data_IF_103822625427
#
_entry.id   IF_103822625427
#
_cell.length_a   1.000
_cell.length_b   1.000
_cell.length_c   1.000
_cell.angle_alpha   90.00
_cell.angle_beta   90.00
_cell.angle_gamma   90.00
#
_symmetry.space_group_name_H-M   'P 1'
#
loop_
_entity.id
_entity.type
_entity.pdbx_description
1 polymer ?
#
# COMPACT_ATOMS: atom_id res chain seq x y z
N UNK A 1 -13.89 -0.29 -30.17
CA UNK A 1 -14.28 -0.04 -28.90
C UNK A 1 -12.83 -0.52 -28.19
N UNK A 2 -12.14 -1.73 -28.39
CA UNK A 2 -11.03 -2.09 -27.90
C UNK A 2 -9.64 -1.12 -27.91
N UNK A 3 -9.61 -0.19 -29.29
CA UNK A 3 -8.80 0.72 -29.16
C UNK A 3 -8.81 2.16 -28.41
N UNK A 4 -10.33 1.99 -28.39
CA UNK A 4 -10.52 3.46 -27.80
C UNK A 4 -10.08 3.32 -26.06
N UNK A 5 -10.73 2.51 -25.54
CA UNK A 5 -9.86 2.07 -24.27
C UNK A 5 -8.89 1.80 -23.87
N UNK A 6 -7.76 1.40 -24.89
CA UNK A 6 -6.62 1.20 -24.76
C UNK A 6 -5.74 2.90 -25.38
N UNK A 7 -6.53 3.18 -26.19
CA UNK A 7 -5.75 4.65 -26.40
C UNK A 7 -5.90 5.61 -25.02
N UNK A 8 -7.38 5.26 -23.98
CA UNK A 8 -7.49 6.43 -23.64
C UNK A 8 -6.54 5.81 -22.14
N UNK A 9 -6.53 4.36 -22.33
CA UNK A 9 -5.39 4.30 -20.84
C UNK A 9 -3.83 4.82 -21.11
N UNK A 10 -3.50 4.45 -22.54
CA UNK A 10 -2.37 4.96 -22.67
C UNK A 10 -1.97 6.72 -22.55
N UNK A 11 -3.37 7.39 -22.80
CA UNK A 11 -3.02 8.89 -22.51
C UNK A 11 -3.26 8.96 -21.08
N UNK A 12 -3.83 7.98 -20.21
CA UNK A 12 -3.76 8.52 -18.66
C UNK A 12 -2.33 8.27 -18.07
N UNK A 13 -1.79 7.26 -18.65
CA UNK A 13 -0.84 7.20 -17.75
C UNK A 13 0.47 7.93 -18.25
N UNK A 14 0.22 8.30 -19.29
CA UNK A 14 1.65 9.51 -19.94
C UNK A 14 1.33 10.89 -18.95
N UNK A 15 0.07 11.18 -18.60
CA UNK A 15 -0.11 11.96 -17.67
C UNK A 15 0.37 12.03 -16.11
N UNK A 16 -0.09 10.43 -15.65
CA UNK A 16 0.70 10.09 -14.65
C UNK A 16 1.84 10.38 -14.53
N UNK A 17 2.47 10.17 -15.12
CA UNK A 17 4.21 9.96 -15.55
C UNK A 17 4.72 11.23 -15.41
N UNK A 18 3.70 12.47 -15.69
CA UNK A 18 4.21 13.57 -15.56
C UNK A 18 3.91 14.28 -14.40
N UNK A 19 3.38 13.91 -13.60
CA UNK A 19 2.75 13.86 -12.24
C UNK A 19 2.19 15.37 -11.98
N UNK A 20 1.61 15.67 -13.06
CA UNK A 20 0.79 16.56 -13.11
C UNK A 20 -0.52 15.97 -12.84
N UNK A 21 -1.18 15.89 -11.34
CA UNK A 21 -2.79 15.77 -11.02
C UNK A 21 -3.76 16.10 -11.23
N UNK A 22 -3.35 17.51 -11.33
CA UNK A 22 -4.62 18.56 -11.88
C UNK A 22 -5.40 17.97 -13.39
N UNK A 23 -3.82 18.16 -14.53
CA UNK A 23 -4.30 17.80 -15.72
C UNK A 23 -4.97 16.03 -15.70
N UNK A 24 -4.41 15.12 -14.61
CA UNK A 24 -4.91 13.87 -14.48
C UNK A 24 -6.62 14.15 -14.63
N UNK A 25 -7.06 14.95 -13.15
CA UNK A 25 -8.45 15.29 -13.17
C UNK A 25 -9.10 15.74 -14.34
N UNK A 26 -8.72 16.97 -15.11
CA UNK A 26 -9.11 17.68 -16.16
C UNK A 26 -9.23 16.63 -17.26
N UNK A 27 -8.16 15.62 -17.71
CA UNK A 27 -8.09 14.93 -18.63
C UNK A 27 -9.61 13.54 -18.48
N UNK A 28 -9.78 13.31 -17.14
CA UNK A 28 -11.07 12.34 -17.10
C UNK A 28 -12.26 13.24 -16.67
N UNK A 29 -12.07 13.93 -16.23
CA UNK A 29 -13.46 14.80 -16.19
C UNK A 29 -14.21 15.24 -17.76
N UNK A 30 -13.16 15.76 -18.63
CA UNK A 30 -13.58 15.71 -19.77
C UNK A 30 -13.86 14.49 -20.82
N UNK A 31 -12.77 13.42 -20.98
CA UNK A 31 -13.48 12.08 -21.18
C UNK A 31 -14.85 11.47 -20.64
N UNK A 32 -15.06 11.98 -19.37
CA UNK A 32 -16.55 11.63 -18.82
C UNK A 32 -17.49 12.18 -19.90
N UNK A 33 -17.23 13.81 -19.51
CA UNK A 33 -18.23 14.76 -20.49
C UNK A 33 -18.46 13.94 -21.65
N UNK A 34 -17.38 13.91 -22.28
CA UNK A 34 -17.49 13.53 -24.00
C UNK A 34 -18.42 12.01 -24.17
N UNK A 35 -17.94 11.09 -23.02
CA UNK A 35 -18.41 9.93 -23.06
C UNK A 35 -19.75 9.68 -22.59
N UNK A 36 -20.28 10.62 -22.02
CA UNK A 36 -21.77 11.30 -21.79
C UNK A 36 -22.88 11.35 -22.67
N UNK A 37 -22.41 11.94 -24.07
CA UNK A 37 -23.02 12.79 -25.26
C UNK A 37 -23.56 11.08 -26.13
N UNK A 38 -23.02 10.08 -25.56
CA UNK A 38 -23.51 8.87 -26.35
C UNK A 38 -23.76 7.58 -25.26
N UNK A 39 -24.09 7.94 -24.22
CA UNK A 39 -23.42 6.89 -23.21
C UNK A 39 -24.59 5.41 -23.20
N UNK A 40 -25.40 5.44 -24.56
CA UNK A 40 -25.52 3.70 -24.63
C UNK A 40 -24.43 3.19 -25.65
N UNK A 41 -23.54 3.87 -26.68
CA UNK A 41 -22.50 3.44 -27.12
C UNK A 41 -21.56 3.53 -26.44
N UNK A 42 -21.27 4.01 -25.68
CA UNK A 42 -20.07 4.32 -24.63
C UNK A 42 -20.25 4.07 -23.01
N UNK A 43 -20.45 2.84 -22.86
CA UNK A 43 -21.52 2.46 -21.63
C UNK A 43 -19.82 1.17 -20.86
N UNK A 44 -18.72 0.95 -21.93
CA UNK A 44 -17.91 0.55 -21.55
C UNK A 44 -16.58 1.67 -21.11
N UNK A 45 -16.61 2.53 -21.81
CA UNK A 45 -15.97 3.79 -21.79
C UNK A 45 -16.20 4.48 -20.25
N UNK A 46 -17.75 4.31 -20.04
CA UNK A 46 -17.66 5.14 -18.96
C UNK A 46 -17.70 4.74 -17.62
N UNK A 47 -17.77 3.39 -17.52
CA UNK A 47 -17.35 2.32 -16.28
C UNK A 47 -16.00 2.37 -16.48
N UNK A 48 -15.16 2.41 -16.88
CA UNK A 48 -13.79 2.76 -16.92
C UNK A 48 -13.52 3.94 -16.45
N UNK A 49 -13.64 5.20 -17.18
CA UNK A 49 -13.41 6.47 -16.79
C UNK A 49 -14.01 6.90 -15.24
N UNK A 50 -15.37 5.98 -14.87
CA UNK A 50 -15.43 6.64 -13.46
C UNK A 50 -14.72 5.48 -12.64
N UNK A 51 -14.48 4.24 -12.90
CA UNK A 51 -13.18 3.60 -12.05
C UNK A 51 -12.39 4.41 -12.00
N UNK A 52 -11.63 4.69 -13.04
CA UNK A 52 -10.40 5.68 -12.84
C UNK A 52 -10.81 6.89 -12.24
N UNK A 53 -11.67 7.37 -12.45
CA UNK A 53 -11.69 9.03 -11.40
C UNK A 53 -11.88 8.63 -9.66
N UNK A 54 -12.53 7.34 -9.57
CA UNK A 54 -12.71 6.27 -8.01
C UNK A 54 -11.41 6.60 -8.04
N UNK A 55 -10.55 5.89 -8.65
CA UNK A 55 -9.17 5.65 -8.30
C UNK A 55 -8.37 6.77 -8.05
N UNK A 56 -8.88 7.80 -8.50
CA UNK A 56 -8.05 9.23 -8.74
C UNK A 56 -7.97 10.10 -7.69
N UNK A 57 -9.54 10.44 -7.39
CA UNK A 57 -10.33 10.64 -5.94
C UNK A 57 -9.72 10.46 -4.91
N UNK A 58 -9.63 8.50 -5.06
CA UNK A 58 -8.65 7.96 -3.65
C UNK A 58 -7.07 8.29 -3.21
N UNK A 59 -6.51 8.53 -4.43
CA UNK A 59 -5.33 8.52 -4.38
C UNK A 59 -5.20 9.96 -4.21
N UNK A 60 -6.08 11.03 -4.13
CA UNK A 60 -5.91 12.83 -3.31
C UNK A 60 -6.45 12.86 -1.77
N UNK A 61 -7.06 11.86 -1.64
CA UNK A 61 -7.69 12.02 -0.08
C UNK A 61 -9.27 12.55 -0.32
N UNK A 62 -9.95 12.56 -1.70
CA UNK A 62 -10.90 12.79 -2.24
C UNK A 62 -12.08 11.70 -1.24
N UNK A 63 -12.23 11.21 -0.78
CA UNK A 63 -12.77 10.00 -0.29
C UNK A 63 -14.16 9.48 -0.72
N UNK A 64 -14.91 10.67 -0.21
CA UNK A 64 -16.33 11.19 -0.62
C UNK A 64 -16.67 10.90 -2.49
N UNK A 65 -16.13 11.77 -3.13
CA UNK A 65 -16.02 11.99 -4.46
C UNK A 65 -15.57 10.50 -5.11
N UNK A 66 -14.68 9.72 -4.68
CA UNK A 66 -14.38 8.35 -5.05
C UNK A 66 -15.32 7.81 -5.12
N UNK A 67 -16.37 7.63 -3.67
CA UNK A 67 -17.16 6.66 -3.64
C UNK A 67 -18.13 6.80 -4.37
N UNK A 68 -18.54 8.16 -4.95
CA UNK A 68 -19.47 8.43 -6.23
C UNK A 68 -19.79 8.30 -6.94
N UNK A 69 -17.88 7.98 -7.62
CA UNK A 69 -17.80 7.97 -8.73
C UNK A 69 -17.51 6.47 -8.85
N UNK A 70 -17.36 5.44 -7.88
CA UNK A 70 -17.25 3.77 -8.02
C UNK A 70 -18.87 3.52 -8.07
N UNK A 71 -19.72 4.37 -7.03
CA UNK A 71 -21.24 3.99 -7.60
C UNK A 71 -21.83 4.06 -8.72
N UNK A 72 -21.47 5.47 -9.36
CA UNK A 72 -21.64 5.27 -10.66
C UNK A 72 -21.28 4.39 -11.59
N UNK A 73 -19.61 3.87 -11.28
CA UNK A 73 -19.17 2.82 -12.30
C UNK A 73 -19.47 1.71 -12.19
N UNK A 74 -20.07 1.34 -10.76
CA UNK A 74 -20.88 -0.12 -10.39
C UNK A 74 -22.42 -0.38 -10.93
N UNK A 75 -22.75 0.93 -10.92
CA UNK A 75 -24.58 1.04 -11.93
C UNK A 75 -24.52 0.58 -13.16
N UNK A 76 -23.36 1.54 -13.64
CA UNK A 76 -23.61 0.72 -15.10
C UNK A 76 -22.98 -0.48 -15.51
N UNK A 77 -21.57 -0.94 -14.98
CA UNK A 77 -21.48 -2.60 -14.61
C UNK A 77 -22.87 -3.62 -14.60
N UNK A 78 -23.07 -3.22 -13.37
CA UNK A 78 -24.78 -4.19 -12.95
C UNK A 78 -25.23 -4.39 -14.16
N UNK A 79 -25.48 -3.32 -15.11
CA UNK A 79 -27.05 -3.10 -16.09
C UNK A 79 -26.40 -3.21 -17.03
N UNK A 80 -25.27 -3.44 -17.40
CA UNK A 80 -24.15 -4.12 -18.69
C UNK A 80 -23.79 -4.95 -18.70
N UNK A 81 -23.07 -5.38 -18.35
CA UNK A 81 -22.25 -6.52 -17.84
C UNK A 81 -23.02 -7.20 -16.95
N UNK A 82 -23.39 -7.36 -16.02
CA UNK A 82 -24.36 -8.01 -15.15
C UNK A 82 -23.31 -8.41 -13.57
N UNK A 83 -24.13 -8.40 -13.16
CA UNK A 83 -23.13 -8.70 -11.30
C UNK A 83 -22.29 -9.76 -11.24
N UNK A 84 -22.03 -10.82 -11.87
CA UNK A 84 -21.37 -12.30 -11.92
C UNK A 84 -20.18 -11.94 -13.08
N UNK A 85 -19.50 -10.68 -12.49
CA UNK A 85 -18.69 -10.80 -14.25
C UNK A 85 -17.17 -10.01 -13.00
N UNK A 86 -16.05 -10.58 -13.39
CA UNK A 86 -14.74 -10.04 -12.76
C UNK A 86 -14.69 -8.20 -12.57
N UNK A 87 -14.95 -7.75 -14.06
CA UNK A 87 -15.14 -5.91 -13.73
C UNK A 87 -15.79 -5.89 -12.57
N UNK A 88 -16.85 -5.79 -12.72
CA UNK A 88 -18.21 -5.55 -11.68
C UNK A 88 -16.98 -5.84 -10.25
N UNK A 89 -16.39 -7.11 -9.60
CA UNK A 89 -15.64 -7.32 -8.68
C UNK A 89 -14.51 -6.76 -8.28
N UNK A 90 -13.84 -5.73 -9.35
CA UNK A 90 -12.95 -5.13 -9.19
C UNK A 90 -13.71 -4.13 -8.66
N UNK A 91 -14.24 -3.16 -9.20
CA UNK A 91 -15.22 -2.00 -9.20
C UNK A 91 -15.33 -1.89 -7.35
N UNK A 92 -16.33 -2.86 -6.86
CA UNK A 92 -16.75 -3.53 -5.80
C UNK A 92 -15.13 -3.48 -4.76
N UNK A 93 -13.74 -3.98 -5.07
CA UNK A 93 -12.95 -4.33 -4.04
C UNK A 93 -12.49 -2.42 -4.17
N UNK A 94 -12.05 -1.56 -5.41
CA UNK A 94 -11.79 -0.29 -5.52
C UNK A 94 -12.54 0.70 -4.68
N UNK A 95 -14.10 -0.05 -4.67
CA UNK A 95 -15.02 1.09 -3.41
C UNK A 95 -14.14 0.55 -2.16
N UNK A 96 -14.51 -0.73 -2.08
CA UNK A 96 -14.23 -1.49 -0.84
C UNK A 96 -12.52 -0.47 0.17
N UNK A 97 -11.66 -0.42 -0.70
CA UNK A 97 -10.22 0.27 -0.67
C UNK A 97 -10.43 1.62 0.25
N UNK A 98 -11.39 2.29 -0.62
CA UNK A 98 -11.98 3.62 -0.42
C UNK A 98 -12.64 3.76 1.10
N UNK A 99 -13.78 3.12 1.33
CA UNK A 99 -14.35 2.57 2.55
C UNK A 99 -13.57 2.25 3.89
N UNK A 100 -12.64 1.63 3.24
CA UNK A 100 -11.42 1.34 4.45
C UNK A 100 -10.42 2.53 4.48
N UNK A 101 -10.11 3.39 4.23
CA UNK A 101 -9.21 4.41 4.01
C UNK A 101 -9.97 5.28 4.77
N UNK A 102 -11.46 5.80 4.72
CA UNK A 102 -12.53 6.26 5.31
C UNK A 102 -12.60 5.90 6.89
N UNK A 103 -11.91 4.51 6.89
CA UNK A 103 -12.46 4.63 8.17
C UNK A 103 -13.59 3.24 9.08
N UNK A 104 -14.74 3.72 7.64
CA UNK A 104 -15.65 2.48 7.32
C UNK A 104 -15.48 0.97 7.28
N UNK A 105 -14.57 0.39 8.28
CA UNK A 105 -14.05 -1.12 8.28
C UNK A 105 -15.70 -1.62 7.83
N UNK A 106 -16.69 -1.58 8.40
CA UNK A 106 -17.99 -2.83 8.13
C UNK A 106 -17.85 -2.19 6.94
N UNK A 107 -18.40 -1.36 6.37
CA UNK A 107 -18.89 -1.77 5.06
C UNK A 107 -17.63 -1.86 4.07
N UNK A 108 -16.37 -1.89 4.23
CA UNK A 108 -15.27 -1.76 3.57
C UNK A 108 -15.15 -3.47 3.44
N UNK A 109 -15.55 -4.29 4.74
CA UNK A 109 -15.47 -6.04 4.54
C UNK A 109 -16.40 -6.45 3.96
N UNK A 110 -17.93 -5.76 4.07
CA UNK A 110 -18.86 -5.93 3.15
C UNK A 110 -18.67 -6.29 1.94
N UNK A 111 -18.18 -4.97 1.40
CA UNK A 111 -18.19 -4.51 -0.34
C UNK A 111 -16.49 -5.74 -0.70
N UNK A 112 -15.50 -6.21 0.31
CA UNK A 112 -14.94 -7.16 -0.19
C UNK A 112 -15.28 -8.30 -0.47
N UNK A 113 -16.29 -9.30 0.64
CA UNK A 113 -17.11 -9.96 0.64
C UNK A 113 -17.60 -10.44 -0.16
N UNK A 114 -18.47 -9.28 -0.76
CA UNK A 114 -19.20 -8.77 -2.01
C UNK A 114 -18.38 -9.18 -3.22
N UNK A 115 -17.20 -8.82 -3.35
CA UNK A 115 -16.28 -8.59 -4.82
C UNK A 115 -15.54 -10.69 -4.43
N UNK A 116 -15.51 -10.97 -3.40
CA UNK A 116 -14.73 -12.15 -3.54
C UNK A 116 -16.11 -13.35 -4.14
N UNK A 117 -17.56 -13.33 -3.51
CA UNK A 117 -18.22 -13.96 -4.10
C UNK A 117 -18.22 -13.83 -5.58
N UNK A 118 -18.56 -12.86 -6.29
CA UNK A 118 -18.68 -12.67 -7.31
C UNK A 118 -17.49 -13.20 -8.28
N UNK A 119 -16.40 -13.39 -7.70
CA UNK A 119 -15.15 -13.55 -8.44
C UNK A 119 -15.51 -15.31 -8.32
N UNK A 120 -15.75 -15.95 -7.47
CA UNK A 120 -16.42 -17.58 -6.87
C UNK A 120 -17.32 -18.13 -8.73
N UNK A 121 -18.55 -16.58 -7.92
CA UNK A 121 -19.37 -16.77 -9.06
C UNK A 121 -19.51 -16.59 -10.35
N UNK A 122 -18.33 -15.71 -11.12
CA UNK A 122 -17.82 -15.97 -12.31
C UNK A 122 -16.30 -17.11 -12.82
N UNK A 123 -16.07 -17.85 -11.43
CA UNK A 123 -15.53 -18.70 -11.94
C UNK A 123 -13.90 -18.69 -12.00
N UNK A 124 -13.56 -16.97 -11.70
CA UNK A 124 -12.42 -16.57 -12.04
C UNK A 124 -11.46 -16.65 -10.28
N UNK A 125 -11.45 -17.72 -9.64
CA UNK A 125 -10.63 -17.77 -8.72
C UNK A 125 -9.59 -17.86 -8.85
N UNK A 126 -8.84 -18.64 -9.86
CA UNK A 126 -7.38 -18.16 -10.30
C UNK A 126 -6.65 -17.34 -10.73
N UNK A 127 -7.62 -15.99 -10.62
CA UNK A 127 -6.90 -14.92 -11.57
C UNK A 127 -6.01 -13.61 -10.19
N UNK A 128 -4.90 -13.28 -10.71
CA UNK A 128 -4.60 -12.12 -9.85
C UNK A 128 -5.19 -11.23 -9.25
N UNK A 129 -6.73 -10.58 -9.76
CA UNK A 129 -7.46 -9.68 -9.32
C UNK A 129 -8.25 -10.06 -8.42
N UNK A 130 -8.20 -11.79 -8.42
CA UNK A 130 -9.28 -12.00 -6.53
C UNK A 130 -8.06 -12.57 -5.86
N UNK A 131 -6.84 -12.79 -6.09
CA UNK A 131 -5.79 -12.70 -4.92
C UNK A 131 -5.66 -11.17 -4.41
N UNK A 132 -5.38 -10.17 -5.35
CA UNK A 132 -5.63 -8.65 -5.29
C UNK A 132 -7.14 -8.24 -3.69
N UNK A 133 -8.27 -8.84 -4.06
CA UNK A 133 -9.15 -9.08 -3.26
C UNK A 133 -8.80 -9.74 -1.90
N UNK A 134 -8.24 -10.73 -2.41
CA UNK A 134 -7.90 -11.40 -1.10
C UNK A 134 -7.03 -10.70 -0.13
N UNK A 135 -6.07 -10.46 -0.25
CA UNK A 135 -4.96 -9.35 0.19
C UNK A 135 -5.91 -8.00 0.94
N UNK A 136 -6.44 -7.20 0.10
CA UNK A 136 -7.46 -6.21 0.61
C UNK A 136 -7.99 -6.74 1.61
N UNK A 137 -8.90 -7.67 1.40
CA UNK A 137 -9.88 -8.08 2.65
C UNK A 137 -8.88 -8.34 4.00
N UNK A 138 -8.16 -8.86 3.60
CA UNK A 138 -7.21 -9.39 4.92
C UNK A 138 -6.39 -8.05 5.59
N UNK A 139 -5.94 -7.01 4.63
CA UNK A 139 -6.06 -5.74 5.69
C UNK A 139 -7.09 -5.07 6.54
N UNK A 140 -8.61 -5.14 6.05
CA UNK A 140 -9.34 -4.58 6.69
C UNK A 140 -9.47 -5.33 7.72
N UNK A 141 -9.32 -7.14 8.04
CA UNK A 141 -9.72 -7.78 9.01
C UNK A 141 -8.32 -7.43 9.59
N UNK A 142 -7.21 -7.47 9.28
CA UNK A 142 -5.88 -7.06 10.68
C UNK A 142 -6.68 -5.61 10.93
N UNK A 143 -7.35 -4.63 10.57
CA UNK A 143 -7.93 -3.16 11.33
C UNK A 143 -8.86 -3.37 11.63
N UNK A 144 -9.11 -4.74 11.45
CA UNK A 144 -10.78 -4.46 12.89
C UNK A 144 -9.88 -5.61 13.85
N UNK A 145 -8.64 -5.83 14.03
CA UNK A 145 -9.05 -6.89 14.71
C UNK A 145 -8.94 -8.44 14.50
N UNK A 146 -9.75 -8.78 13.39
CA UNK A 146 -9.79 -9.80 12.91
C UNK A 146 -8.49 -10.98 12.28
N UNK A 147 -7.41 -11.24 13.09
CA UNK A 147 -6.21 -11.74 12.71
C UNK A 147 -6.00 -13.28 12.14
N UNK A 148 -6.79 -14.09 12.70
CA UNK A 148 -7.00 -15.35 11.84
C UNK A 148 -7.78 -15.11 10.68
N UNK A 149 -8.71 -14.46 10.19
CA UNK A 149 -9.19 -14.40 9.00
C UNK A 149 -8.54 -13.54 8.13
N UNK A 150 -7.62 -12.37 8.56
CA UNK A 150 -6.38 -11.67 7.67
C UNK A 150 -5.35 -12.87 7.63
N UNK A 151 -5.24 -13.87 8.55
CA UNK A 151 -3.85 -14.99 7.29
C UNK A 151 -4.27 -16.11 6.63
N UNK A 152 -5.71 -16.24 6.99
CA UNK A 152 -6.35 -17.29 6.31
C UNK A 152 -6.62 -16.27 4.56
N UNK A 153 -7.15 -15.49 4.62
CA UNK A 153 -6.78 -14.51 3.19
C UNK A 153 -5.77 -14.40 2.79
N UNK A 154 -4.47 -13.97 3.03
CA UNK A 154 -3.50 -13.88 2.61
C UNK A 154 -2.79 -15.29 2.30
N UNK A 155 -2.59 -15.97 3.03
CA UNK A 155 -2.17 -17.81 2.69
C UNK A 155 -3.02 -17.59 1.59
N UNK A 156 -4.11 -17.61 1.42
CA UNK A 156 -4.78 -18.05 0.53
C UNK A 156 -4.70 -16.94 -1.25
N UNK A 157 -4.55 -15.74 -0.94
CA UNK A 157 -3.81 -15.00 -2.03
C UNK A 157 -2.43 -15.28 -2.44
N UNK A 158 -1.88 -15.67 -1.65
CA UNK A 158 -0.21 -16.05 -1.67
C UNK A 158 -0.61 -17.55 -2.25
N UNK A 159 -1.25 -18.44 -2.08
CA UNK A 159 -1.09 -20.05 -2.74
C UNK A 159 -1.71 -19.31 -4.38
N UNK A 160 -2.03 -18.30 -4.73
CA UNK A 160 -2.94 -17.74 -6.10
C UNK A 160 -1.57 -17.13 -6.98
N UNK A 161 -0.40 -16.55 -5.87
CA UNK A 161 0.29 -15.67 -6.62
C UNK A 161 2.14 -16.29 -6.32
N UNK A 162 2.36 -16.86 -5.49
CA UNK A 162 3.83 -17.30 -5.76
C UNK A 162 3.99 -18.15 -6.57
N UNK A 163 3.52 -18.89 -7.66
CA UNK A 163 4.46 -19.07 -8.70
C UNK A 163 4.08 -18.51 -9.72
N UNK A 164 3.44 -17.30 -9.83
CA UNK A 164 2.71 -16.90 -10.79
C UNK A 164 3.61 -15.40 -11.17
N UNK A 165 4.12 -15.66 -12.58
CA UNK A 165 5.51 -15.01 -13.22
C UNK A 165 5.43 -13.49 -13.41
N UNK A 166 6.29 -12.88 -13.01
CA UNK A 166 5.89 -11.32 -12.42
C UNK A 166 5.56 -10.83 -11.28
N UNK A 167 5.10 -11.31 -10.37
CA UNK A 167 4.69 -11.34 -9.43
C UNK A 167 5.16 -11.12 -8.21
N UNK A 168 6.47 -11.23 -8.13
CA UNK A 168 7.51 -10.99 -6.93
C UNK A 168 7.42 -9.94 -5.70
N UNK A 169 6.81 -9.07 -6.36
CA UNK A 169 6.68 -8.25 -5.77
C UNK A 169 5.87 -8.10 -4.59
N UNK A 170 4.38 -8.45 -5.30
CA UNK A 170 3.07 -8.94 -4.67
C UNK A 170 3.52 -10.08 -3.30
N UNK A 171 3.99 -11.21 -3.60
CA UNK A 171 4.64 -12.27 -3.13
C UNK A 171 5.81 -11.77 -1.87
N UNK A 172 6.09 -11.01 -1.87
CA UNK A 172 7.11 -9.82 -0.99
C UNK A 172 6.08 -9.05 -0.19
N UNK A 173 5.15 -8.56 -0.29
CA UNK A 173 4.47 -7.46 0.52
C UNK A 173 3.56 -8.65 1.34
N UNK A 174 3.12 -9.73 0.12
CA UNK A 174 2.19 -10.66 1.35
C UNK A 174 2.46 -11.58 2.08
N UNK A 175 4.11 -11.58 2.06
CA UNK A 175 4.82 -12.34 2.70
C UNK A 175 5.15 -11.47 4.34
N UNK A 176 5.51 -10.45 3.99
CA UNK A 176 5.89 -9.10 4.83
C UNK A 176 4.46 -8.94 5.97
N UNK A 177 3.39 -9.21 5.01
CA UNK A 177 1.73 -8.53 6.00
C UNK A 177 2.02 -9.92 6.89
N UNK A 178 2.21 -11.39 6.16
CA UNK A 178 1.80 -12.41 7.33
C UNK A 178 3.16 -12.16 8.25
N UNK A 179 3.88 -11.53 8.42
CA UNK A 179 5.28 -11.82 9.15
C UNK A 179 4.68 -10.90 10.73
N UNK A 180 4.10 -10.07 10.07
CA UNK A 180 3.55 -9.02 11.22
C UNK A 180 1.94 -9.42 11.64
N UNK A 181 1.12 -9.97 10.76
CA UNK A 181 0.30 -10.74 11.33
C UNK A 181 0.55 -12.12 12.35
N UNK A 182 1.25 -12.82 11.91
CA UNK A 182 1.58 -14.05 12.80
C UNK A 182 2.65 -13.84 14.32
N UNK A 183 2.65 -12.60 13.71
CA UNK A 183 3.96 -12.10 14.99
C UNK A 183 2.60 -11.54 16.01
N UNK A 184 1.86 -10.49 15.00
CA UNK A 184 0.64 -10.07 16.56
C UNK A 184 -0.12 -11.32 17.34
N UNK A 185 -0.58 -12.44 16.81
CA UNK A 185 -1.25 -14.07 17.13
C UNK A 185 0.01 -14.36 18.21
N UNK A 186 1.21 -14.36 17.94
CA UNK A 186 2.14 -15.32 19.04
C UNK A 186 2.93 -16.00 18.09
N UNK A 187 2.82 -16.17 16.60
CA UNK A 187 3.24 -17.71 16.11
C UNK A 187 4.74 -17.32 15.65
N UNK A 188 5.53 -16.85 16.61
CA UNK A 188 6.85 -16.70 16.08
C UNK A 188 7.56 -17.19 15.28
N UNK A 189 7.29 -18.52 15.12
CA UNK A 189 7.74 -19.77 14.40
C UNK A 189 7.73 -19.37 12.67
N UNK A 190 5.99 -19.18 12.45
CA UNK A 190 5.62 -18.80 10.94
C UNK A 190 5.77 -17.36 10.99
N UNK A 191 6.06 -16.39 11.68
CA UNK A 191 6.48 -15.00 11.68
C UNK A 191 7.89 -14.90 10.87
N UNK A 192 9.20 -15.62 11.53
CA UNK A 192 10.21 -16.04 10.91
C UNK A 192 10.23 -16.63 9.80
N UNK A 193 9.39 -17.75 9.37
CA UNK A 193 9.57 -18.03 8.06
C UNK A 193 8.91 -17.35 6.96
N UNK A 194 7.93 -16.27 7.52
CA UNK A 194 7.70 -15.56 6.46
C UNK A 194 8.38 -14.49 6.25
N UNK A 195 9.72 -13.74 7.40
CA UNK A 195 10.46 -12.99 7.10
C UNK A 195 10.86 -13.34 6.31
N UNK A 196 11.63 -14.65 6.63
CA UNK A 196 13.06 -15.70 5.58
C UNK A 196 12.55 -15.17 3.75
N UNK A 197 10.87 -15.82 3.83
CA UNK A 197 10.33 -15.77 2.16
C UNK A 197 10.41 -14.28 1.55
N UNK A 198 9.75 -13.43 2.59
CA UNK A 198 9.97 -11.53 1.62
C UNK A 198 10.92 -11.11 1.70
N UNK A 199 11.87 -11.38 2.63
CA UNK A 199 13.49 -11.30 2.61
C UNK A 199 14.17 -11.54 0.81
N UNK A 200 13.57 -13.53 0.91
CA UNK A 200 14.12 -13.51 -0.80
C UNK A 200 13.63 -13.45 -1.52
N UNK A 201 12.26 -13.36 -1.52
CA UNK A 201 11.62 -12.26 -2.45
C UNK A 201 11.69 -10.95 -3.04
N UNK A 202 12.18 -10.23 -1.84
CA UNK A 202 12.37 -8.96 -2.00
C UNK A 202 13.92 -8.42 -2.51
N UNK A 203 14.67 -9.13 -2.42
CA UNK A 203 16.28 -9.25 -3.13
C UNK A 203 15.87 -9.88 -4.77
N UNK A 204 15.01 -10.25 -5.40
CA UNK A 204 14.83 -10.09 -6.46
C UNK A 204 14.46 -8.92 -6.99
N UNK A 205 14.08 -8.15 -6.61
CA UNK A 205 13.42 -6.46 -6.78
C UNK A 205 14.13 -5.50 -6.43
N UNK A 206 15.19 -6.10 -5.65
CA UNK A 206 16.16 -4.77 -5.11
C UNK A 206 16.94 -4.10 -6.47
N UNK A 207 16.97 -4.20 -7.47
CA UNK A 207 17.75 -3.61 -8.58
C UNK A 207 16.74 -2.28 -9.48
N UNK A 208 15.05 -2.73 -9.25
CA UNK A 208 13.99 -1.77 -9.95
C UNK A 208 13.68 -1.14 -8.85
N UNK A 209 13.22 -0.18 -9.03
CA UNK A 209 12.49 1.02 -8.41
C UNK A 209 11.38 0.37 -8.07
N UNK A 210 11.02 0.34 -7.11
CA UNK A 210 9.99 -0.25 -6.43
C UNK A 210 9.71 0.52 -4.93
N UNK A 211 8.22 1.37 -4.79
CA UNK A 211 7.69 1.87 -3.72
C UNK A 211 7.88 1.08 -2.14
N UNK A 212 7.56 -0.22 -2.66
CA UNK A 212 7.15 -1.09 -1.51
C UNK A 212 8.46 -1.57 -1.19
N UNK A 213 9.60 -1.66 -1.67
CA UNK A 213 10.53 -2.08 -1.10
C UNK A 213 11.71 -1.56 0.38
N UNK A 214 11.43 -0.57 -0.33
CA UNK A 214 12.04 -0.06 1.54
C UNK A 214 10.81 0.44 2.62
N UNK A 215 9.63 0.28 2.43
CA UNK A 215 8.79 -0.06 3.49
C UNK A 215 8.72 -1.39 3.63
N UNK A 216 8.85 -2.15 2.56
CA UNK A 216 8.90 -3.86 3.50
C UNK A 216 10.16 -4.14 4.43
N UNK A 217 11.36 -3.72 3.79
CA UNK A 217 11.99 -4.13 4.73
C UNK A 217 12.46 -3.00 5.99
N UNK A 218 11.88 -1.84 6.12
CA UNK A 218 11.47 -1.14 7.26
C UNK A 218 10.20 -1.74 8.15
N UNK A 219 9.63 -2.79 7.45
CA UNK A 219 8.77 -3.44 8.63
C UNK A 219 9.01 -4.43 9.02
N UNK A 220 10.00 -5.65 8.51
CA UNK A 220 10.96 -6.37 8.69
C UNK A 220 12.01 -6.62 9.95
N UNK A 221 12.28 -5.08 9.66
CA UNK A 221 13.37 -4.31 10.53
C UNK A 221 12.84 -4.36 11.62
N UNK A 222 11.25 -3.79 11.64
CA UNK A 222 10.86 -3.34 12.86
C UNK A 222 10.45 -4.86 13.80
N UNK A 223 9.85 -6.06 12.93
CA UNK A 223 9.69 -7.48 13.37
C UNK A 223 10.94 -7.73 14.34
N UNK A 224 12.28 -7.76 13.85
CA UNK A 224 13.35 -8.10 14.55
C UNK A 224 13.76 -7.19 15.46
N UNK A 225 13.97 -5.58 15.39
CA UNK A 225 13.71 -4.96 16.79
C UNK A 225 12.94 -6.12 17.76
N UNK A 226 11.62 -5.90 17.47
CA UNK A 226 10.84 -6.43 18.51
C UNK A 226 10.78 -7.75 19.27
N UNK A 227 11.77 -8.30 18.20
CA UNK A 227 12.57 -9.66 18.85
C UNK A 227 13.60 -9.64 19.69
N UNK A 228 14.57 -8.37 19.72
CA UNK A 228 15.41 -8.45 20.33
C UNK A 228 16.77 -8.57 18.97
N UNK A 229 16.61 -8.99 17.80
CA UNK A 229 17.36 -9.29 16.94
C UNK A 229 18.42 -7.81 16.39
N UNK A 230 18.69 -6.90 17.20
CA UNK A 230 18.70 -5.29 17.06
C UNK A 230 19.87 -5.55 15.50
N UNK A 231 21.05 -6.12 15.33
CA UNK A 231 21.96 -6.27 14.48
C UNK A 231 21.34 -6.63 13.33
N UNK A 232 20.10 -7.68 13.33
CA UNK A 232 19.45 -7.57 11.52
C UNK A 232 18.85 -6.67 11.42
N UNK A 233 18.14 -6.40 12.79
CA UNK A 233 17.20 -5.32 12.19
C UNK A 233 18.09 -3.68 11.61
N UNK A 234 19.06 -3.49 12.40
CA UNK A 234 20.16 -2.40 11.73
C UNK A 234 20.14 -2.95 10.64
N UNK A 235 21.00 -3.88 9.80
CA UNK A 235 21.39 -4.16 8.42
C UNK A 235 19.98 -3.65 7.64
N UNK A 236 18.78 -4.23 7.67
CA UNK A 236 17.50 -4.06 6.95
C UNK A 236 17.46 -2.47 7.05
N UNK A 237 17.21 -1.99 8.00
CA UNK A 237 17.44 -0.12 8.28
C UNK A 237 17.99 0.07 7.22
N UNK A 238 19.78 -0.13 7.21
CA UNK A 238 20.63 0.37 6.42
C UNK A 238 20.32 0.09 5.10
N UNK A 239 19.93 -1.12 4.45
CA UNK A 239 19.34 -1.09 3.16
C UNK A 239 18.10 -0.48 2.56
N UNK A 240 17.42 -0.37 3.32
CA UNK A 240 16.03 0.52 3.43
C UNK A 240 16.43 1.88 3.35
N UNK A 241 17.64 2.28 4.06
CA UNK A 241 17.68 3.98 3.67
C UNK A 241 18.91 4.07 2.53
N UNK A 242 19.64 2.68 2.65
CA UNK A 242 20.13 3.01 0.79
C UNK A 242 19.15 3.27 0.16
N UNK A 243 18.45 2.15 -0.10
CA UNK A 243 17.86 2.04 -1.32
C UNK A 243 16.50 3.39 -1.45
N UNK A 244 16.36 4.11 -0.67
CA UNK A 244 15.58 5.05 -0.79
C UNK A 244 16.10 6.53 -0.81
N UNK A 245 17.02 6.86 -0.55
CA UNK A 245 18.47 7.58 -1.07
C UNK A 245 18.87 7.35 -2.68
N UNK A 246 19.26 6.18 -3.14
CA UNK A 246 19.07 5.77 -4.42
C UNK A 246 18.35 6.19 -5.71
N UNK A 247 16.78 5.81 -4.92
CA UNK A 247 15.70 6.39 -5.61
C UNK A 247 14.77 6.99 -5.65
N UNK A 248 15.03 7.80 -4.46
CA UNK A 248 14.00 8.81 -4.24
C UNK A 248 14.17 10.16 -3.37
N UNK A 249 15.64 9.82 -3.03
CA UNK A 249 16.25 10.80 -2.46
C UNK A 249 15.99 10.89 -0.99
N UNK A 250 16.61 11.99 -0.07
CA UNK A 250 15.92 12.10 1.34
C UNK A 250 14.37 12.89 1.78
N UNK A 251 13.31 11.77 1.79
CA UNK A 251 12.03 12.19 1.91
C UNK A 251 11.46 11.67 3.34
N UNK A 252 10.48 11.70 3.26
CA UNK A 252 9.56 11.05 4.83
C UNK A 252 10.20 9.99 5.13
N UNK A 253 10.36 8.81 4.46
CA UNK A 253 10.39 7.52 4.59
C UNK A 253 11.89 7.13 5.17
N UNK A 254 12.89 7.97 4.50
CA UNK A 254 14.00 8.20 4.95
C UNK A 254 14.40 8.70 6.20
N UNK A 255 13.84 10.00 6.76
CA UNK A 255 13.89 9.94 8.07
C UNK A 255 13.14 9.31 9.14
N UNK A 256 11.62 8.47 8.39
CA UNK A 256 11.46 7.57 9.58
C UNK A 256 12.36 6.40 9.46
N UNK A 257 13.47 5.81 8.99
CA UNK A 257 14.17 4.91 8.70
C UNK A 257 15.01 5.87 9.63
N UNK A 258 15.45 6.82 10.18
CA UNK A 258 16.82 7.20 10.57
C UNK A 258 15.81 6.90 12.11
N UNK A 259 15.26 7.74 12.14
CA UNK A 259 14.07 7.34 13.60
C UNK A 259 14.34 6.10 14.32
N UNK A 260 14.00 5.21 13.30
CA UNK A 260 13.97 3.48 13.90
C UNK A 260 15.62 3.22 13.74
N UNK A 261 16.27 3.86 13.33
CA UNK A 261 17.20 3.52 13.41
C UNK A 261 18.09 4.01 14.42
N UNK A 262 17.47 5.01 15.06
CA UNK A 262 17.95 5.37 16.12
C UNK A 262 17.68 4.92 17.91
N UNK A 263 16.54 4.31 17.81
CA UNK A 263 15.39 3.77 18.70
C UNK A 263 16.29 1.66 18.54
N UNK A 264 16.78 1.56 17.84
CA UNK A 264 17.80 0.41 17.75
C UNK A 264 18.99 0.58 18.42
N UNK A 265 19.59 1.84 18.27
CA UNK A 265 20.81 2.13 18.58
C UNK A 265 20.79 2.72 20.01
N UNK A 266 19.79 2.97 21.02
CA UNK A 266 19.48 3.13 22.25
C UNK A 266 18.90 2.37 22.60
N UNK A 267 18.25 1.01 22.55
CA UNK A 267 18.49 -0.26 23.40
C UNK A 267 19.80 -0.61 22.74
N UNK A 268 20.66 -0.74 22.25
CA UNK A 268 21.93 -1.25 22.27
C UNK A 268 22.94 -0.10 22.79
N UNK A 269 22.82 0.76 23.77
CA UNK A 269 23.33 1.73 24.86
C UNK A 269 24.97 2.89 23.61
N UNK A 270 24.24 2.32 22.38
CA UNK A 270 25.13 3.09 21.20
C UNK A 270 24.47 4.56 21.74
N UNK A 271 24.75 5.57 22.20
CA UNK A 271 23.73 7.12 22.73
C UNK A 271 24.27 7.77 21.60
N UNK A 272 25.57 7.65 21.09
CA UNK A 272 26.23 8.94 20.07
C UNK A 272 25.85 8.65 19.09
N UNK A 273 25.60 7.04 18.21
CA UNK A 273 24.74 6.64 17.41
C UNK A 273 23.53 7.22 16.89
N UNK A 274 22.59 6.62 18.18
CA UNK A 274 21.04 7.02 18.61
C UNK A 274 21.03 8.89 17.82
N UNK A 275 21.51 9.20 18.55
CA UNK A 275 21.87 10.84 18.83
C UNK A 275 21.98 11.40 17.12
N UNK A 276 23.15 11.14 16.14
CA UNK A 276 23.23 11.19 15.08
C UNK A 276 22.12 10.77 14.00
N UNK A 277 21.29 9.69 14.64
CA UNK A 277 20.27 9.27 13.24
C UNK A 277 19.27 10.35 13.60
N UNK A 278 18.55 10.52 14.86
CA UNK A 278 17.93 11.70 15.31
C UNK A 278 17.83 12.78 14.49
N UNK A 279 19.69 13.28 14.81
CA UNK A 279 19.54 14.73 13.76
C UNK A 279 19.55 14.50 12.59
N UNK A 280 19.80 13.84 11.70
CA UNK A 280 19.18 13.06 10.75
C UNK A 280 17.41 13.30 10.24
N UNK A 281 17.14 12.21 10.76
CA UNK A 281 15.49 12.70 10.64
C UNK A 281 15.16 13.93 10.98
N UNK A 282 15.32 14.92 12.34
CA UNK A 282 14.83 16.03 12.46
C UNK A 282 14.88 16.91 10.91
N UNK A 283 16.56 16.59 10.71
CA UNK A 283 16.85 17.77 9.40
C UNK A 283 16.22 17.64 8.46
N UNK A 284 15.87 16.58 8.24
CA UNK A 284 14.60 15.99 6.92
C UNK A 284 13.32 16.32 7.04
N UNK A 285 12.72 15.84 8.58
CA UNK A 285 11.40 16.66 8.97
C UNK A 285 11.09 18.32 8.38
N UNK A 286 12.31 18.92 9.02
CA UNK A 286 12.09 20.44 9.07
C UNK A 286 12.53 20.53 7.57
N UNK A 287 12.98 20.10 6.76
CA UNK A 287 13.10 20.47 5.01
C UNK A 287 11.86 19.98 4.67
N UNK A 288 10.97 18.82 4.68
CA UNK A 288 9.77 18.49 4.24
C UNK A 288 8.63 18.90 4.56
N UNK A 289 8.36 19.42 5.97
CA UNK A 289 7.22 19.62 6.95
C UNK A 289 7.72 21.20 7.53
N UNK A 290 8.36 21.86 7.61
CA UNK A 290 8.55 22.70 8.25
C UNK A 290 9.01 22.23 10.36
N UNK A 291 9.41 23.45 11.16
CA UNK A 291 10.04 23.11 12.74
C UNK A 291 8.80 22.53 12.98
N UNK A 292 7.58 22.97 12.76
CA UNK A 292 6.43 23.02 13.78
C UNK A 292 5.43 21.67 13.58
N UNK A 293 6.11 21.24 12.26
CA UNK A 293 4.92 19.87 12.41
C UNK A 293 5.40 18.35 13.79
N UNK A 294 4.95 18.21 13.59
CA UNK A 294 4.60 17.20 14.59
C UNK A 294 6.02 15.71 14.46
N UNK A 295 6.04 15.46 13.47
CA UNK A 295 7.33 14.40 12.92
C UNK A 295 8.86 15.60 13.23
N UNK A 296 8.47 16.62 13.14
CA UNK A 296 10.01 17.18 13.05
C UNK A 296 10.10 17.43 14.53
N UNK A 297 8.99 17.88 15.53
CA UNK A 297 9.02 18.07 17.15
C UNK A 297 9.18 16.65 18.08
N UNK A 298 8.92 15.73 17.43
CA UNK A 298 8.97 14.79 18.24
C UNK A 298 10.57 14.16 18.17
N UNK A 299 10.93 14.12 16.68
CA UNK A 299 12.57 14.02 16.59
C UNK A 299 13.36 14.75 17.47
N UNK A 300 13.43 16.25 17.46
CA UNK A 300 13.78 17.06 17.94
C UNK A 300 13.67 16.87 19.39
N UNK A 301 12.79 16.39 19.94
CA UNK A 301 12.24 15.84 21.47
C UNK A 301 13.26 14.38 21.74
N UNK A 302 13.04 13.49 21.18
CA UNK A 302 13.52 12.37 21.40
C UNK A 302 14.89 12.74 21.18
N UNK A 303 15.38 13.53 20.45
CA UNK A 303 17.29 13.75 20.60
C UNK A 303 17.65 14.68 21.33
N UNK A 304 16.45 15.47 22.05
CA UNK A 304 17.17 16.57 23.60
C UNK A 304 16.88 15.89 24.82
N UNK A 305 16.21 14.45 25.31
CA UNK A 305 16.32 13.58 25.51
C UNK A 305 17.21 12.39 25.45
N UNK A 306 17.61 12.08 24.77
CA UNK A 306 19.22 11.60 24.55
C UNK A 306 19.82 12.25 24.88
N UNK A 307 20.04 13.48 24.98
CA UNK A 307 22.02 14.65 25.43
C UNK A 307 21.25 14.33 26.66
N UNK A 308 20.47 14.75 27.46
CA UNK A 308 20.39 14.79 28.76
C UNK A 308 20.51 13.63 29.32
N UNK A 309 20.29 12.98 29.02
CA UNK A 309 20.64 11.43 29.55
C UNK A 309 22.31 10.97 29.16
N UNK A 310 22.77 11.23 28.53
CA UNK A 310 24.24 11.33 28.59
C UNK A 310 25.02 12.64 29.15
N UNK A 311 24.56 13.63 29.64
CA UNK A 311 24.87 14.55 30.44
C UNK A 311 24.95 13.94 31.66
N UNK A 312 24.51 13.23 32.12
CA UNK A 312 24.11 12.78 34.16
C UNK A 312 24.56 11.98 34.22
#
# INVERSE_FOLDING_TARGET
MHKQLERFYGELDERYLQGDLAAVERFLLAYEAEARQDPLRRREELIAVYNELGSFYRGVSRYAQSVAAFEKARALAAADLGQDCGQYATILNNMAGTCRLMGDQVKAVELFHEAVEVYRRAGQTDSYAYASVLNNLALAYRESGRQEQAIGCLRQALGLIEDMPGRTQEVAVTYNNLTTLYSAVGDKKQAMLCLQRALQAFEKCADEENVHYAAGLNSLAAFLYAEGDYDRALALYRKSMRYTLRFFGENAEYGMTCQNMAWVYERMGRTADAAAMLERAEKVYESLFGPDHERTRTAADELRRLRQADGA
#
